data_IF_323416201062
#
_entry.id   IF_323416201062
#
_cell.length_a   1.000
_cell.length_b   1.000
_cell.length_c   1.000
_cell.angle_alpha   90.00
_cell.angle_beta   90.00
_cell.angle_gamma   90.00
#
_symmetry.space_group_name_H-M   'P 1'
#
loop_
_entity.id
_entity.type
_entity.pdbx_description
1 polymer ?
#
# COMPACT_ATOMS: atom_id res chain seq x y z
N UNK A 1 20.69 6.65 -17.11
CA UNK A 1 19.86 5.42 -16.22
C UNK A 1 19.02 5.73 -15.43
N UNK A 2 17.61 4.53 -15.31
CA UNK A 2 16.99 4.74 -14.18
C UNK A 2 17.49 4.07 -12.85
N UNK A 3 17.90 4.68 -11.85
CA UNK A 3 18.01 3.83 -11.01
C UNK A 3 17.42 2.96 -10.32
N UNK A 4 17.77 1.65 -10.18
CA UNK A 4 16.67 0.57 -9.59
C UNK A 4 17.38 0.01 -8.49
N UNK A 5 16.32 -0.44 -7.44
CA UNK A 5 17.29 -1.07 -6.20
C UNK A 5 16.70 -2.52 -6.14
N UNK A 6 17.13 -3.43 -6.19
CA UNK A 6 16.46 -4.83 -6.44
C UNK A 6 17.27 -6.11 -5.52
N UNK A 7 15.74 -6.80 -4.93
CA UNK A 7 16.29 -7.36 -3.82
C UNK A 7 17.02 -8.05 -3.40
N UNK A 8 17.62 -8.85 -4.25
CA UNK A 8 19.33 -8.73 -4.17
C UNK A 8 20.65 -8.12 -3.40
N UNK A 9 20.01 -6.83 -3.58
CA UNK A 9 20.75 -5.68 -2.89
C UNK A 9 20.36 -5.55 -1.29
N UNK A 10 18.83 -5.52 -1.49
CA UNK A 10 18.54 -5.76 -0.38
C UNK A 10 19.01 -6.89 1.10
N UNK A 11 18.76 -8.04 0.36
CA UNK A 11 19.19 -9.17 0.78
C UNK A 11 20.62 -8.87 1.31
N UNK A 12 20.92 -9.14 0.74
CA UNK A 12 22.81 -8.36 0.67
C UNK A 12 23.19 -7.34 1.76
N UNK A 13 22.47 -5.99 1.91
CA UNK A 13 22.59 -5.29 2.59
C UNK A 13 21.52 -5.16 4.11
N UNK A 14 20.85 -6.07 4.39
CA UNK A 14 20.25 -6.79 5.36
C UNK A 14 20.79 -7.42 6.35
N UNK A 15 21.67 -8.36 5.53
CA UNK A 15 23.08 -9.37 6.25
C UNK A 15 24.26 -8.74 6.87
N UNK A 16 24.25 -7.90 5.65
CA UNK A 16 25.38 -6.70 6.75
C UNK A 16 25.21 -6.04 8.29
N UNK A 17 24.01 -5.80 7.83
CA UNK A 17 23.49 -5.61 9.18
C UNK A 17 23.31 -6.31 10.35
N UNK A 18 22.65 -7.56 10.00
CA UNK A 18 22.20 -8.52 11.09
C UNK A 18 23.91 -9.24 11.73
N UNK A 19 24.55 -9.69 10.34
CA UNK A 19 26.12 -10.25 11.04
C UNK A 19 27.08 -9.33 10.84
N UNK A 20 27.92 -9.34 12.02
CA UNK A 20 29.17 -8.59 12.25
C UNK A 20 30.16 -9.12 11.58
N UNK A 21 29.97 -10.69 11.64
CA UNK A 21 31.31 -11.67 10.84
C UNK A 21 31.31 -10.96 9.61
N UNK A 22 29.97 -11.37 8.93
CA UNK A 22 30.37 -11.03 7.28
C UNK A 22 30.17 -9.39 7.03
N UNK A 23 30.38 -8.40 7.44
CA UNK A 23 30.63 -7.18 7.67
C UNK A 23 31.95 -7.17 7.66
N UNK A 24 32.81 -7.89 8.65
CA UNK A 24 34.01 -7.79 8.78
C UNK A 24 34.70 -8.30 7.43
N UNK A 25 34.45 -9.29 6.77
CA UNK A 25 35.07 -10.22 5.80
C UNK A 25 34.67 -8.98 4.52
N UNK A 26 33.40 -8.86 4.53
CA UNK A 26 33.30 -7.70 3.21
C UNK A 26 33.85 -6.13 3.11
N UNK A 27 33.89 -6.06 4.65
CA UNK A 27 35.01 -4.69 4.50
C UNK A 27 36.06 -4.81 4.12
N UNK A 28 36.55 -6.10 4.92
CA UNK A 28 38.09 -6.43 4.49
C UNK A 28 38.69 -6.76 3.20
N UNK A 29 37.51 -7.34 2.24
CA UNK A 29 37.83 -7.62 0.78
C UNK A 29 37.76 -6.02 0.06
N UNK A 30 36.63 -5.17 0.33
CA UNK A 30 36.65 -3.52 -0.51
C UNK A 30 37.92 -2.68 -0.66
N UNK A 31 38.31 -2.92 0.75
CA UNK A 31 39.85 -2.48 1.07
C UNK A 31 40.90 -2.74 0.28
N UNK A 32 41.21 -4.38 0.09
CA UNK A 32 42.56 -5.02 -0.28
C UNK A 32 42.46 -5.18 -1.83
N UNK A 33 41.35 -5.59 -2.59
CA UNK A 33 41.15 -5.81 -4.04
C UNK A 33 40.07 -5.04 -4.36
N UNK A 34 40.70 -4.58 -5.92
CA UNK A 34 39.73 -4.16 -6.93
C UNK A 34 38.69 -4.91 -7.17
N UNK A 35 38.65 -5.88 -7.05
CA UNK A 35 38.19 -7.09 -7.44
C UNK A 35 37.43 -7.70 -6.46
N UNK A 36 35.84 -7.73 -6.56
CA UNK A 36 35.01 -8.04 -5.48
C UNK A 36 34.86 -9.27 -6.21
N UNK A 37 36.03 -10.31 -6.15
CA UNK A 37 36.18 -11.76 -6.34
C UNK A 37 35.55 -12.72 -5.44
N UNK A 38 34.73 -12.52 -5.43
CA UNK A 38 34.30 -14.03 -4.34
C UNK A 38 34.17 -15.39 -4.71
N UNK A 39 36.00 -15.87 -4.48
CA UNK A 39 35.78 -16.77 -5.51
C UNK A 39 35.50 -18.48 -5.19
N UNK A 40 34.48 -17.97 -4.23
CA UNK A 40 33.54 -19.34 -3.28
C UNK A 40 32.24 -18.75 -2.92
N UNK A 41 31.07 -18.40 -3.06
CA UNK A 41 29.66 -17.67 -2.93
C UNK A 41 29.09 -19.25 -2.15
N UNK A 42 28.94 -19.44 -1.27
CA UNK A 42 27.85 -20.26 -0.87
C UNK A 42 26.57 -19.94 -1.53
N UNK A 43 25.72 -21.50 -1.91
CA UNK A 43 24.51 -21.47 -2.58
C UNK A 43 23.62 -20.43 -1.73
N UNK A 44 23.67 -20.82 -0.50
CA UNK A 44 22.71 -19.64 0.08
C UNK A 44 23.34 -18.44 0.12
N UNK A 45 24.42 -17.56 -0.68
CA UNK A 45 24.64 -16.75 -0.34
C UNK A 45 24.35 -16.08 -1.67
N UNK A 46 23.60 -16.78 -2.72
CA UNK A 46 23.52 -16.26 -3.85
C UNK A 46 23.24 -14.85 -4.10
N UNK A 47 22.57 -14.19 -3.98
CA UNK A 47 21.98 -12.77 -3.82
C UNK A 47 23.52 -11.79 -3.81
N UNK A 48 24.27 -12.47 -2.80
CA UNK A 48 25.97 -11.60 -2.78
C UNK A 48 26.46 -11.82 -4.17
N UNK A 49 26.56 -13.01 -5.13
CA UNK A 49 27.20 -13.68 -6.33
C UNK A 49 26.02 -12.12 -7.46
N UNK A 50 25.42 -12.33 -7.51
CA UNK A 50 24.41 -11.49 -7.91
C UNK A 50 24.65 -9.95 -8.27
N UNK A 51 25.03 -9.58 -6.61
CA UNK A 51 25.02 -8.10 -6.67
C UNK A 51 26.53 -7.84 -7.07
N UNK A 52 27.33 -8.37 -7.19
CA UNK A 52 28.79 -8.54 -7.47
C UNK A 52 28.81 -8.47 -9.21
N UNK A 53 27.52 -9.09 -9.88
CA UNK A 53 27.90 -9.62 -11.08
C UNK A 53 26.88 -8.11 -11.62
N UNK A 54 25.71 -7.45 -11.38
CA UNK A 54 24.90 -6.76 -11.98
C UNK A 54 25.31 -5.48 -11.21
N UNK A 55 26.21 -5.24 -9.98
CA UNK A 55 25.98 -3.96 -9.52
C UNK A 55 27.68 -3.79 -9.32
N UNK A 56 28.48 -4.26 -9.72
CA UNK A 56 29.78 -4.10 -9.27
C UNK A 56 30.43 -3.09 -8.64
N UNK A 57 30.19 -2.37 -9.24
CA UNK A 57 30.84 -0.81 -9.11
C UNK A 57 29.79 -0.03 -7.53
N UNK A 58 28.55 -0.32 -7.96
CA UNK A 58 27.49 0.38 -6.95
C UNK A 58 27.87 0.24 -5.60
N UNK A 59 28.01 -1.12 -5.07
CA UNK A 59 28.29 -1.44 -3.63
C UNK A 59 29.82 -0.70 -3.13
N UNK A 60 31.14 -1.20 -3.84
CA UNK A 60 32.36 -1.20 -3.38
C UNK A 60 32.70 0.54 -3.48
N UNK A 61 32.28 1.44 -4.84
CA UNK A 61 32.15 3.25 -4.39
C UNK A 61 31.52 4.04 -3.32
N UNK A 62 30.34 3.03 -2.89
CA UNK A 62 29.53 3.39 -1.62
C UNK A 62 30.44 3.23 -0.41
N UNK A 63 31.13 1.79 -0.36
CA UNK A 63 31.25 1.49 0.60
C UNK A 63 32.79 2.22 0.94
N UNK A 64 33.29 2.16 -0.21
CA UNK A 64 34.61 3.20 -0.36
C UNK A 64 34.87 4.78 0.33
N UNK A 65 33.48 5.10 -0.43
CA UNK A 65 33.19 6.90 0.27
C UNK A 65 32.80 6.94 1.77
N UNK A 66 32.07 5.73 2.44
CA UNK A 66 32.11 5.93 3.81
C UNK A 66 32.91 5.48 4.86
N UNK A 67 33.77 4.58 3.81
CA UNK A 67 35.02 4.26 4.97
C UNK A 67 36.07 5.24 4.14
N UNK A 68 36.03 6.10 3.94
CA UNK A 68 36.82 7.44 3.49
C UNK A 68 36.83 8.15 4.93
N UNK A 69 35.37 8.32 4.47
CA UNK A 69 34.89 8.95 5.81
C UNK A 69 34.97 8.74 7.12
N UNK A 70 35.18 7.70 7.51
CA UNK A 70 34.65 7.03 8.65
C UNK A 70 35.10 5.51 8.78
N UNK A 71 36.83 5.35 8.94
CA UNK A 71 37.52 3.98 8.56
C UNK A 71 37.31 2.80 9.28
N UNK A 72 36.69 3.87 11.06
CA UNK A 72 36.08 2.29 11.99
C UNK A 72 34.48 2.45 11.74
N UNK A 73 33.58 2.42 10.94
CA UNK A 73 32.30 2.51 10.57
C UNK A 73 31.84 1.24 11.38
N UNK A 74 31.44 0.52 11.94
CA UNK A 74 30.63 -0.44 11.81
C UNK A 74 29.37 -0.63 11.64
N UNK A 75 28.02 -1.45 11.11
CA UNK A 75 26.53 -1.53 11.64
C UNK A 75 26.19 -0.89 12.95
N UNK A 76 25.19 -0.49 13.28
CA UNK A 76 24.57 -1.00 14.62
C UNK A 76 22.97 -0.48 14.45
N UNK A 77 22.27 -0.87 15.15
CA UNK A 77 20.72 -1.06 15.14
C UNK A 77 20.43 0.64 15.03
N UNK A 78 21.21 2.00 14.96
CA UNK A 78 21.26 3.32 14.84
C UNK A 78 20.76 4.22 13.85
N UNK A 79 22.47 2.90 13.03
CA UNK A 79 22.94 3.54 11.60
C UNK A 79 23.62 2.57 10.99
N UNK A 80 22.40 1.85 10.29
CA UNK A 80 22.24 0.75 9.78
C UNK A 80 23.25 0.84 7.88
N UNK A 81 23.57 0.26 7.49
CA UNK A 81 24.77 -0.28 6.05
C UNK A 81 22.72 0.43 5.11
N UNK A 82 22.26 -0.60 5.24
CA UNK A 82 20.88 -0.08 4.69
C UNK A 82 20.26 1.09 4.41
N UNK A 83 19.86 1.64 5.89
CA UNK A 83 20.01 3.32 6.11
C UNK A 83 20.96 4.18 5.01
N UNK A 84 21.99 4.31 5.26
CA UNK A 84 23.06 5.14 4.48
C UNK A 84 23.15 4.79 3.15
N UNK A 85 22.64 3.39 2.52
CA UNK A 85 22.94 3.16 1.11
C UNK A 85 21.44 4.07 0.17
N UNK A 86 20.48 3.62 0.79
CA UNK A 86 19.13 4.24 0.48
C UNK A 86 19.28 5.44 0.26
N UNK A 87 19.70 6.42 1.77
CA UNK A 87 20.33 7.71 1.57
C UNK A 87 21.33 8.20 0.20
N UNK A 88 21.94 7.63 0.14
CA UNK A 88 23.80 7.49 -0.97
C UNK A 88 22.93 7.68 -2.25
N UNK A 89 21.95 6.95 -2.75
CA UNK A 89 21.94 6.72 -4.13
C UNK A 89 20.14 6.85 -4.24
N UNK A 90 20.18 7.54 -5.12
CA UNK A 90 18.55 8.35 -5.61
C UNK A 90 17.67 7.28 -6.30
N UNK A 91 17.13 6.39 -5.80
CA UNK A 91 16.56 5.22 -6.16
C UNK A 91 15.00 5.73 -6.75
N UNK A 92 14.17 5.10 -7.78
CA UNK A 92 13.30 5.57 -8.73
C UNK A 92 12.73 4.32 -8.91
N UNK A 93 13.04 3.20 -8.92
CA UNK A 93 12.07 2.34 -8.70
C UNK A 93 13.08 1.34 -7.85
N UNK A 94 12.34 0.19 -7.15
CA UNK A 94 12.41 -0.74 -5.70
C UNK A 94 11.81 -2.07 -5.89
N UNK A 95 12.34 -3.14 -6.68
CA UNK A 95 11.87 -4.37 -7.21
C UNK A 95 12.09 -5.45 -5.59
N UNK A 96 11.57 -5.52 -4.92
CA UNK A 96 11.35 -6.16 -3.70
C UNK A 96 10.59 -7.04 -3.21
N UNK A 97 10.67 -8.00 -4.47
CA UNK A 97 9.79 -9.14 -4.47
C UNK A 97 10.18 -10.61 -4.13
N UNK A 98 9.36 -11.66 -3.45
CA UNK A 98 9.87 -12.44 -2.74
C UNK A 98 10.88 -12.71 -1.50
N UNK A 99 11.24 -11.42 -1.16
CA UNK A 99 12.12 -11.40 -0.35
C UNK A 99 11.98 -11.77 1.25
N UNK A 100 10.71 -11.80 1.66
CA UNK A 100 10.40 -12.38 3.46
C UNK A 100 10.41 -14.26 2.91
N UNK A 101 10.28 -15.09 3.85
CA UNK A 101 10.12 -16.35 3.85
C UNK A 101 8.74 -16.27 4.46
N UNK A 102 8.21 -17.30 4.63
CA UNK A 102 7.22 -18.17 4.62
C UNK A 102 7.32 -18.56 6.20
N UNK A 103 6.99 -17.81 8.03
CA UNK A 103 7.03 -17.50 9.10
C UNK A 103 8.46 -17.01 9.57
N UNK A 104 9.17 -15.85 8.60
CA UNK A 104 9.54 -14.95 9.32
C UNK A 104 9.05 -13.68 9.30
N UNK A 105 9.50 -12.79 10.16
CA UNK A 105 9.22 -11.75 10.13
C UNK A 105 9.23 -10.61 9.07
N UNK A 106 7.76 -10.56 8.09
CA UNK A 106 7.40 -10.14 7.31
C UNK A 106 7.61 -8.02 7.42
N UNK A 107 8.24 -7.72 8.33
CA UNK A 107 8.26 -6.17 8.92
C UNK A 107 8.81 -5.45 8.03
N UNK A 108 8.82 -4.58 6.95
CA UNK A 108 9.32 -3.58 5.64
C UNK A 108 10.03 -2.77 6.80
N UNK A 109 11.25 -2.52 6.41
CA UNK A 109 12.25 -1.87 7.11
C UNK A 109 11.98 -0.19 7.34
N UNK A 110 12.01 1.08 7.94
CA UNK A 110 11.35 2.08 7.74
C UNK A 110 12.04 3.07 6.72
N UNK A 111 13.35 2.56 6.30
CA UNK A 111 14.41 3.09 5.61
C UNK A 111 13.82 3.43 4.38
N UNK A 112 13.22 2.06 3.82
CA UNK A 112 12.50 1.61 2.93
C UNK A 112 11.87 2.97 1.89
N UNK A 113 10.77 3.50 2.73
CA UNK A 113 10.16 4.74 2.77
C UNK A 113 10.66 6.35 3.00
N UNK A 114 12.18 6.65 2.80
CA UNK A 114 13.08 7.40 3.02
C UNK A 114 13.51 8.01 1.39
N UNK A 115 13.23 7.50 0.34
CA UNK A 115 13.72 7.80 -0.86
C UNK A 115 12.62 8.78 -1.91
N UNK A 116 12.78 9.90 -1.73
CA UNK A 116 11.63 10.89 -1.78
C UNK A 116 11.94 10.84 -3.31
N UNK A 117 12.51 10.13 -4.13
CA UNK A 117 12.34 10.15 -5.61
C UNK A 117 11.56 9.02 -6.06
N UNK A 118 11.38 7.86 -5.06
CA UNK A 118 10.76 6.51 -5.66
C UNK A 118 9.53 6.52 -6.54
N UNK A 119 9.24 6.12 -7.58
CA UNK A 119 8.03 6.60 -8.27
C UNK A 119 7.30 4.95 -8.95
N UNK A 120 8.23 3.65 -8.35
CA UNK A 120 7.55 2.52 -8.67
C UNK A 120 8.09 1.57 -7.13
N UNK A 121 7.14 0.66 -6.64
CA UNK A 121 7.78 0.11 -5.23
C UNK A 121 7.05 -1.58 -5.95
N UNK A 122 7.71 -2.09 -6.23
CA UNK A 122 6.91 -3.69 -5.81
C UNK A 122 7.59 -4.66 -4.78
N UNK A 123 6.47 -4.87 -3.92
CA UNK A 123 6.37 -5.92 -2.98
C UNK A 123 5.59 -7.42 -3.10
N UNK A 124 5.96 -7.81 -3.92
CA UNK A 124 5.01 -9.01 -4.50
C UNK A 124 5.45 -10.18 -3.42
N UNK A 125 4.71 -11.27 -3.32
CA UNK A 125 5.04 -12.02 -2.76
C UNK A 125 5.88 -11.98 -1.49
N UNK A 126 5.74 -11.54 -0.44
CA UNK A 126 6.12 -11.23 0.68
C UNK A 126 5.73 -11.85 1.63
N UNK A 127 4.33 -12.09 2.05
CA UNK A 127 3.46 -12.60 3.00
C UNK A 127 3.43 -11.06 3.56
N UNK A 128 3.44 -10.12 3.47
CA UNK A 128 2.67 -8.67 4.10
C UNK A 128 1.36 -8.94 4.94
N UNK A 129 1.66 -9.21 6.30
CA UNK A 129 0.31 -8.33 7.01
C UNK A 129 -0.08 -7.20 7.35
N UNK A 130 1.23 -6.08 6.94
CA UNK A 130 0.67 -4.58 7.29
C UNK A 130 1.68 -3.77 6.04
N UNK A 131 1.24 -2.68 5.67
CA UNK A 131 2.10 -2.10 5.06
C UNK A 131 1.95 -0.69 5.85
N UNK A 132 3.42 -0.37 6.00
CA UNK A 132 3.60 0.42 7.54
C UNK A 132 3.12 2.12 7.20
N UNK A 133 2.91 2.67 8.14
CA UNK A 133 2.61 4.59 7.61
C UNK A 133 3.41 4.91 6.86
N UNK A 134 4.28 5.05 7.00
CA UNK A 134 6.35 5.57 6.55
C UNK A 134 5.55 5.54 4.54
N UNK A 135 4.95 4.40 4.15
CA UNK A 135 4.23 5.09 2.62
C UNK A 135 3.81 6.21 2.44
N UNK A 136 3.36 6.97 3.42
CA UNK A 136 2.69 8.44 2.60
C UNK A 136 3.90 9.20 2.47
N UNK A 137 5.50 8.75 3.18
CA UNK A 137 6.50 9.64 2.92
C UNK A 137 6.78 9.55 1.59
N UNK A 138 5.72 8.31 0.20
CA UNK A 138 6.61 8.33 -1.01
C UNK A 138 5.75 9.44 -1.54
N UNK A 139 5.64 10.89 -1.82
CA UNK A 139 4.74 11.37 -2.48
C UNK A 139 4.59 11.53 -4.19
N UNK A 140 6.02 10.82 -4.56
CA UNK A 140 5.85 10.56 -5.96
C UNK A 140 5.58 9.49 -6.19
N UNK A 141 5.17 8.84 -5.63
CA UNK A 141 4.85 7.23 -6.02
C UNK A 141 3.78 7.13 -6.91
N UNK A 142 3.83 6.41 -8.34
CA UNK A 142 3.25 6.30 -9.21
C UNK A 142 2.90 5.10 -9.19
N UNK A 143 3.18 3.76 -9.05
CA UNK A 143 2.55 2.77 -9.03
C UNK A 143 3.55 1.62 -7.57
N UNK A 144 2.37 0.78 -7.30
CA UNK A 144 2.60 0.24 -5.58
C UNK A 144 2.23 -1.38 -6.16
N UNK A 145 3.34 -2.31 -5.88
CA UNK A 145 2.50 -3.26 -6.09
C UNK A 145 2.55 -4.43 -5.18
N UNK A 146 1.32 -4.69 -4.57
CA UNK A 146 1.29 -5.86 -3.27
C UNK A 146 0.52 -7.09 -3.30
N UNK A 147 0.55 -7.79 -4.91
CA UNK A 147 0.10 -9.06 -5.05
C UNK A 147 0.78 -9.60 -4.27
N UNK A 148 0.02 -10.78 -3.84
CA UNK A 148 0.31 -12.41 -3.11
C UNK A 148 1.12 -11.61 -1.82
N UNK A 149 0.22 -11.12 -0.96
CA UNK A 149 1.04 -10.78 0.29
C UNK A 149 -0.78 -11.44 1.45
N UNK A 150 -0.57 -11.06 2.68
CA UNK A 150 -1.75 -11.53 3.66
C UNK A 150 -2.40 -9.88 4.14
N UNK A 151 -2.41 -9.06 3.42
CA UNK A 151 -2.97 -7.49 3.30
C UNK A 151 -4.44 -7.93 3.67
N UNK A 152 -5.11 -7.23 5.04
CA UNK A 152 -6.39 -7.05 5.39
C UNK A 152 -6.76 -5.70 5.44
N UNK A 153 -8.29 -5.34 5.47
CA UNK A 153 -8.77 -3.79 5.40
C UNK A 153 -8.18 -2.98 6.29
N UNK A 154 -7.77 -3.66 7.46
CA UNK A 154 -6.62 -2.74 8.30
C UNK A 154 -5.12 -2.31 7.99
N UNK A 155 -4.92 -3.08 7.53
CA UNK A 155 -3.55 -3.57 7.42
C UNK A 155 -2.91 -2.28 6.07
N UNK A 156 -4.18 -1.63 5.43
CA UNK A 156 -3.83 -0.33 4.17
C UNK A 156 -3.85 0.65 5.18
N UNK A 157 -2.64 1.73 5.53
CA UNK A 157 -3.12 2.72 6.49
C UNK A 157 -3.82 4.10 5.49
N UNK A 158 -4.54 4.86 6.40
CA UNK A 158 -4.78 5.86 5.51
C UNK A 158 -3.37 7.18 4.94
N UNK A 159 -2.26 6.78 5.27
CA UNK A 159 -1.10 7.60 5.22
C UNK A 159 -0.83 7.29 3.20
N UNK A 160 -1.92 6.37 2.83
CA UNK A 160 -1.50 6.30 1.28
C UNK A 160 -1.99 6.83 0.40
N UNK A 161 -3.09 7.47 1.06
CA UNK A 161 -3.44 8.54 0.67
C UNK A 161 -3.13 10.05 0.65
N UNK A 162 -1.75 10.10 1.20
CA UNK A 162 -0.62 11.14 1.41
C UNK A 162 0.34 10.92 -0.30
N UNK A 163 0.02 10.17 -0.91
CA UNK A 163 1.05 9.27 -1.71
C UNK A 163 -0.12 9.66 -3.37
N UNK A 164 0.06 11.57 -3.30
CA UNK A 164 -0.74 12.31 -4.01
C UNK A 164 -0.54 12.07 -6.04
N UNK A 165 1.06 11.29 -6.12
CA UNK A 165 1.22 10.98 -7.41
C UNK A 165 0.55 9.40 -7.98
N UNK A 166 0.27 8.59 -7.03
CA UNK A 166 -0.38 7.43 -7.33
C UNK A 166 -1.31 6.92 -8.21
N UNK A 167 -0.94 6.00 -8.80
CA UNK A 167 -1.86 6.18 -10.12
C UNK A 167 -2.30 4.20 -10.48
N UNK A 168 -1.65 3.40 -9.82
CA UNK A 168 -1.35 2.50 -10.07
C UNK A 168 -1.45 1.72 -8.65
N UNK A 169 -2.39 0.77 -8.28
CA UNK A 169 -2.10 -0.16 -7.11
C UNK A 169 -2.76 -1.86 -7.18
N UNK A 170 -1.28 -2.54 -6.87
CA UNK A 170 -2.43 -3.53 -7.61
C UNK A 170 -2.11 -4.40 -5.88
N UNK A 171 -3.10 -5.04 -5.58
CA UNK A 171 -4.03 -5.67 -4.33
C UNK A 171 -4.24 -6.98 -4.77
N UNK A 172 -3.82 -7.29 -5.54
CA UNK A 172 -4.56 -9.07 -6.24
C UNK A 172 -3.89 -9.84 -4.93
N UNK A 173 -5.01 -11.27 -4.77
CA UNK A 173 -4.52 -12.13 -3.63
C UNK A 173 -4.04 -11.91 -2.34
N UNK A 174 -4.52 -10.86 -1.60
CA UNK A 174 -4.92 -10.50 -0.49
C UNK A 174 -5.56 -11.15 0.34
N UNK A 175 -6.43 -10.76 1.39
CA UNK A 175 -7.07 -11.11 2.22
C UNK A 175 -8.03 -9.55 2.40
N UNK A 176 -8.40 -9.12 1.44
CA UNK A 176 -9.99 -7.67 1.69
C UNK A 176 -10.83 -8.12 1.47
N UNK A 177 -11.49 -8.10 2.20
CA UNK A 177 -13.35 -8.31 1.98
C UNK A 177 -13.83 -6.99 0.97
N UNK A 178 -13.38 -5.92 1.48
CA UNK A 178 -13.36 -4.49 0.55
C UNK A 178 -12.12 -3.89 0.27
N UNK A 179 -12.09 -2.66 -0.23
CA UNK A 179 -11.12 -1.63 -0.86
C UNK A 179 -10.73 -0.59 0.28
N UNK A 180 -10.10 -0.15 1.06
CA UNK A 180 -10.19 0.81 1.74
C UNK A 180 -10.85 2.12 1.46
N UNK A 181 -12.26 2.79 1.96
CA UNK A 181 -12.32 4.21 1.82
C UNK A 181 -11.71 4.99 1.48
N UNK A 182 -11.13 5.28 1.89
CA UNK A 182 -9.74 6.63 1.59
C UNK A 182 -9.07 6.45 0.38
N UNK A 183 -9.15 5.54 -0.65
CA UNK A 183 -8.88 5.48 -1.81
C UNK A 183 -9.47 5.95 -2.61
N UNK A 184 -10.48 6.82 -2.44
CA UNK A 184 -11.64 7.46 -3.18
C UNK A 184 -11.08 9.15 -2.93
N UNK A 185 -10.11 9.46 -1.94
CA UNK A 185 -9.69 10.53 -1.82
C UNK A 185 -8.16 10.45 -2.56
N UNK A 186 -7.39 9.73 -3.36
CA UNK A 186 -6.23 9.94 -4.16
C UNK A 186 -6.77 9.91 -5.55
N UNK A 187 -6.58 11.26 -5.74
CA UNK A 187 -7.51 12.18 -6.98
C UNK A 187 -6.12 11.54 -8.23
N UNK A 188 -5.23 10.90 -7.97
CA UNK A 188 -4.45 10.51 -9.45
C UNK A 188 -4.69 9.05 -9.58
N UNK A 189 -5.32 8.24 -8.93
CA UNK A 189 -5.30 7.12 -8.65
C UNK A 189 -6.47 6.58 -9.32
N UNK A 190 -5.85 6.18 -10.63
CA UNK A 190 -7.18 5.34 -12.29
C UNK A 190 -7.38 4.03 -12.07
N UNK A 191 -6.39 2.85 -11.60
CA UNK A 191 -6.56 1.68 -11.72
C UNK A 191 -5.81 1.07 -10.13
N UNK A 192 -6.30 0.26 -9.62
CA UNK A 192 -7.08 -0.81 -8.69
C UNK A 192 -7.38 -2.04 -8.97
N UNK A 193 -6.38 -2.83 -9.02
CA UNK A 193 -6.12 -4.61 -8.88
C UNK A 193 -6.41 -4.93 -7.85
N UNK A 194 -7.67 -5.81 -7.68
CA UNK A 194 -7.87 -6.54 -6.56
C UNK A 194 -8.65 -8.15 -6.55
N UNK A 195 -7.91 -8.91 -7.55
CA UNK A 195 -8.81 -10.01 -7.92
C UNK A 195 -7.82 -11.17 -6.88
N UNK A 196 -9.01 -12.35 -7.11
CA UNK A 196 -8.16 -13.68 -5.64
C UNK A 196 -8.42 -12.71 -4.58
N UNK A 197 -8.77 -11.68 -3.89
CA UNK A 197 -8.61 -11.28 -2.44
C UNK A 197 -9.80 -12.57 -1.41
N UNK A 198 -9.96 -12.20 -0.54
CA UNK A 198 -11.37 -12.93 0.37
C UNK A 198 -12.37 -12.02 -0.09
N UNK A 199 -12.81 -12.81 -1.30
CA UNK A 199 -14.87 -12.15 -1.48
C UNK A 199 -15.22 -13.79 -1.17
N UNK A 200 -15.01 -14.25 0.02
CA UNK A 200 -15.97 -15.31 0.55
C UNK A 200 -16.73 -15.22 0.22
N UNK A 201 -16.85 -16.95 -1.39
CA UNK A 201 -18.32 -16.73 -2.17
C UNK A 201 -19.65 -17.17 -1.19
N UNK A 202 -19.80 -17.37 -0.32
CA UNK A 202 -20.80 -16.98 0.42
C UNK A 202 -21.72 -16.25 1.10
N UNK A 203 -21.27 -14.82 1.35
CA UNK A 203 -21.95 -13.45 1.57
C UNK A 203 -21.48 -12.68 0.70
N UNK A 204 -20.69 -12.00 -0.43
CA UNK A 204 -20.82 -11.03 -1.68
C UNK A 204 -21.95 -10.75 -2.05
N UNK A 205 -22.01 -12.49 -2.87
CA UNK A 205 -23.47 -12.75 -3.76
C UNK A 205 -25.07 -11.82 -2.57
N UNK A 206 -24.74 -11.77 -1.85
CA UNK A 206 -25.90 -11.30 -0.98
C UNK A 206 -26.04 -9.75 -0.92
N UNK A 207 -25.02 -9.20 -1.23
CA UNK A 207 -24.69 -7.56 -1.28
C UNK A 207 -25.36 -6.88 -2.42
N UNK A 208 -25.18 -7.48 -3.56
CA UNK A 208 -25.90 -7.24 -4.44
C UNK A 208 -27.57 -6.94 -4.34
N UNK A 209 -28.16 -7.60 -3.43
CA UNK A 209 -28.96 -7.70 -2.98
C UNK A 209 -29.62 -6.88 -1.54
N UNK A 210 -28.54 -6.84 -0.81
CA UNK A 210 -28.32 -6.37 0.99
C UNK A 210 -29.49 -5.67 0.73
N UNK A 211 -30.70 -5.73 1.46
CA UNK A 211 -31.42 -4.57 2.48
C UNK A 211 -30.33 -3.36 2.63
N UNK A 212 -30.85 -2.49 2.42
CA UNK A 212 -30.59 -1.00 2.70
C UNK A 212 -30.07 -0.98 3.75
N UNK A 213 -30.87 -1.62 5.09
CA UNK A 213 -30.17 -1.95 6.38
C UNK A 213 -29.12 -2.60 6.83
N UNK A 214 -28.30 -3.29 5.76
CA UNK A 214 -26.97 -3.73 5.78
C UNK A 214 -25.78 -3.25 5.88
N UNK A 215 -25.98 -2.14 5.52
CA UNK A 215 -24.86 -1.32 4.79
C UNK A 215 -24.36 -0.52 6.08
N UNK A 216 -24.82 -0.24 7.08
CA UNK A 216 -24.20 0.37 8.41
C UNK A 216 -23.99 -0.42 9.25
N UNK A 217 -23.12 -1.16 9.64
CA UNK A 217 -23.29 -2.35 10.92
C UNK A 217 -22.47 -1.41 12.22
N UNK A 218 -22.80 -1.87 13.46
CA UNK A 218 -22.88 -1.41 14.41
C UNK A 218 -21.23 -1.99 14.98
N UNK A 219 -19.86 -1.40 15.67
CA UNK A 219 -19.05 -1.99 15.93
C UNK A 219 -19.35 -2.22 17.52
N UNK A 220 -19.56 -3.34 18.12
CA UNK A 220 -19.63 -2.84 19.57
C UNK A 220 -18.17 -2.80 19.93
N UNK A 221 -17.56 -2.05 21.09
CA UNK A 221 -16.42 -1.96 21.78
C UNK A 221 -16.13 -3.14 22.21
N UNK A 222 -14.94 -3.05 22.25
CA UNK A 222 -14.35 -3.95 23.15
C UNK A 222 -14.24 -3.19 25.14
N UNK A 223 -14.86 -4.06 26.03
CA UNK A 223 -14.27 -2.82 27.24
C UNK A 223 -13.43 -2.19 27.69
N UNK A 224 -13.72 -1.14 28.25
CA UNK A 224 -13.11 -0.05 28.29
C UNK A 224 -11.62 -0.58 28.88
N UNK A 225 -10.40 0.14 28.06
CA UNK A 225 -8.73 0.18 28.36
C UNK A 225 -8.84 1.10 28.97
N UNK A 226 -7.56 0.92 30.32
CA UNK A 226 -6.48 1.58 30.69
C UNK A 226 -7.13 2.87 31.53
N UNK A 227 -7.74 2.77 32.91
CA UNK A 227 -8.01 4.20 33.29
C UNK A 227 -6.18 5.04 33.37
N UNK A 228 -6.04 5.92 32.63
CA UNK A 228 -5.38 7.00 32.98
C UNK A 228 -5.14 8.56 31.80
N UNK A 229 -5.03 9.37 32.65
CA UNK A 229 -5.00 10.97 31.34
C UNK A 229 -4.05 10.27 30.42
N UNK A 230 -4.51 11.02 29.66
CA UNK A 230 -3.58 10.94 28.11
C UNK A 230 -2.17 12.04 27.94
N UNK A 231 -1.42 11.61 27.57
CA UNK A 231 0.04 12.40 27.80
C UNK A 231 -0.31 13.28 26.47
N UNK A 232 0.11 14.50 26.80
CA UNK A 232 0.39 15.45 25.81
C UNK A 232 0.63 15.09 24.14
N UNK A 233 1.67 14.21 24.14
CA UNK A 233 1.69 13.29 22.66
C UNK A 233 0.63 12.93 22.25
N UNK A 234 0.06 11.97 22.83
CA UNK A 234 -1.07 11.23 22.61
C UNK A 234 -2.02 12.29 21.89
N UNK A 235 -2.46 13.13 22.47
CA UNK A 235 -3.10 13.80 22.76
C UNK A 235 -3.24 14.46 21.08
N UNK A 236 -1.80 15.08 20.98
CA UNK A 236 -1.54 16.03 19.99
C UNK A 236 -1.63 15.04 18.72
N UNK A 237 -1.13 13.65 18.88
CA UNK A 237 -1.44 12.33 17.44
C UNK A 237 -2.32 12.18 17.30
N UNK A 238 -3.44 12.19 18.47
CA UNK A 238 -4.95 11.85 18.02
C UNK A 238 -5.48 12.58 17.12
N UNK A 239 -5.23 14.39 17.45
CA UNK A 239 -5.64 15.21 16.62
C UNK A 239 -5.02 15.60 15.56
N UNK A 240 -3.71 14.94 15.12
CA UNK A 240 -3.07 14.87 14.18
C UNK A 240 -3.84 14.20 13.03
N UNK A 241 -3.75 12.67 13.28
CA UNK A 241 -4.66 11.43 13.24
C UNK A 241 -6.01 11.71 12.19
N UNK A 242 -6.74 12.34 13.41
CA UNK A 242 -8.23 12.91 13.44
C UNK A 242 -8.41 13.72 12.08
N UNK A 243 -7.47 15.01 12.60
CA UNK A 243 -7.29 16.37 10.82
C UNK A 243 -7.09 15.09 9.97
N UNK A 244 -6.40 13.97 9.33
CA UNK A 244 -6.30 13.41 8.04
C UNK A 244 -5.16 14.39 7.72
N UNK A 245 -4.37 15.23 8.16
CA UNK A 245 -3.20 15.79 7.87
C UNK A 245 -2.01 15.25 7.52
N UNK A 246 -1.57 15.38 6.13
CA UNK A 246 -0.53 14.84 5.47
C UNK A 246 0.83 15.42 6.69
N UNK A 247 0.63 14.45 7.91
CA UNK A 247 1.98 14.85 8.93
C UNK A 247 3.34 14.96 8.26
N UNK A 248 3.62 14.42 7.01
CA UNK A 248 4.91 13.79 6.60
C UNK A 248 5.57 15.74 5.71
N UNK A 249 4.85 15.98 4.78
CA UNK A 249 4.36 17.32 4.48
C UNK A 249 4.47 18.66 5.05
N UNK A 250 4.12 18.24 6.43
CA UNK A 250 3.51 19.64 7.25
C UNK A 250 5.17 20.29 7.66
N UNK A 251 4.91 21.28 7.76
CA UNK A 251 6.25 22.34 8.40
C UNK A 251 5.69 22.52 9.73
N UNK A 252 4.50 22.50 10.55
CA UNK A 252 4.13 22.34 11.82
C UNK A 252 4.17 21.09 12.63
N UNK A 253 4.04 19.71 12.20
CA UNK A 253 4.22 18.37 12.57
C UNK A 253 5.78 18.22 12.71
N UNK A 254 6.72 17.50 14.30
CA UNK A 254 8.16 17.86 14.29
C UNK A 254 8.09 16.67 14.00
N UNK A 255 9.14 16.13 13.08
CA UNK A 255 9.57 14.48 12.66
C UNK A 255 9.94 13.82 13.69
N UNK A 256 9.82 13.87 15.04
CA UNK A 256 9.70 13.12 15.94
C UNK A 256 8.44 12.77 16.58
N UNK A 257 7.37 13.34 16.47
CA UNK A 257 6.07 13.53 16.44
C UNK A 257 5.29 12.43 15.10
N UNK A 258 5.84 12.62 13.98
CA UNK A 258 5.17 11.98 12.80
C UNK A 258 5.58 10.58 12.80
N UNK A 259 6.99 9.83 13.40
CA UNK A 259 7.49 8.62 13.89
C UNK A 259 6.91 8.11 14.93
N UNK A 260 6.56 9.26 16.07
CA UNK A 260 5.64 8.89 17.10
C UNK A 260 4.35 8.24 16.66
N UNK A 261 3.45 9.26 15.99
CA UNK A 261 2.23 8.93 14.57
C UNK A 261 2.63 7.37 14.43
N UNK A 262 3.44 7.10 13.47
CA UNK A 262 3.94 6.06 12.38
C UNK A 262 3.51 4.78 13.99
N UNK A 263 4.71 4.88 15.31
CA UNK A 263 3.83 3.46 15.84
C UNK A 263 3.36 3.19 16.16
N UNK A 264 2.14 4.11 16.42
CA UNK A 264 0.78 4.00 16.95
C UNK A 264 -0.31 4.40 16.23
N UNK A 265 -0.43 4.45 15.02
CA UNK A 265 -1.14 4.77 13.79
C UNK A 265 -2.26 3.42 13.78
N UNK A 266 -1.66 2.55 13.98
CA UNK A 266 -2.83 1.40 14.30
C UNK A 266 -3.76 0.73 15.36
N UNK A 267 -3.05 1.77 16.07
CA UNK A 267 -4.25 1.11 17.03
C UNK A 267 -5.75 2.13 17.15
N UNK A 268 -5.44 3.14 16.16
CA UNK A 268 -6.87 3.96 15.84
C UNK A 268 -7.63 3.47 14.63
N UNK A 269 -9.07 3.72 14.59
CA UNK A 269 -9.65 3.82 13.91
C UNK A 269 -10.07 5.62 13.52
N UNK A 270 -9.76 5.63 11.56
CA UNK A 270 -9.96 7.24 11.68
C UNK A 270 -11.49 7.55 11.38
N UNK A 271 -12.39 8.14 12.08
CA UNK A 271 -13.72 8.36 10.99
C UNK A 271 -13.11 9.14 10.00
N UNK A 272 -14.24 8.65 8.87
CA UNK A 272 -14.05 8.85 7.29
C UNK A 272 -14.92 10.33 7.13
N UNK A 273 -15.76 10.71 8.21
CA UNK A 273 -16.70 11.42 8.04
C UNK A 273 -16.19 13.13 9.10
N UNK A 274 -16.34 12.88 10.17
CA UNK A 274 -15.23 14.00 10.59
C UNK A 274 -13.78 13.85 10.96
N UNK A 275 -13.45 14.72 12.17
CA UNK A 275 -11.81 14.53 12.04
C UNK A 275 -11.50 13.75 13.51
N UNK A 276 -12.35 12.77 13.86
CA UNK A 276 -12.16 12.26 15.51
C UNK A 276 -10.83 10.81 14.78
N UNK A 277 -10.55 10.69 15.80
CA UNK A 277 -9.56 9.17 15.55
C UNK A 277 -9.58 8.59 17.04
N UNK A 278 -10.34 7.63 16.96
CA UNK A 278 -10.80 6.70 18.39
C UNK A 278 -9.87 5.38 18.73
N UNK A 279 -9.48 4.96 19.53
CA UNK A 279 -8.83 3.64 19.68
C UNK A 279 -9.75 2.54 19.48
N UNK A 280 -8.90 1.53 18.94
CA UNK A 280 -9.86 0.36 18.34
C UNK A 280 -10.76 -0.46 18.99
N UNK A 281 -10.53 -0.04 20.34
CA UNK A 281 -11.96 -0.77 21.46
C UNK A 281 -12.49 0.46 21.54
N UNK A 282 -12.70 1.26 21.04
CA UNK A 282 -13.94 2.27 21.26
C UNK A 282 -15.37 1.34 20.11
N UNK A 283 -16.64 1.88 20.92
CA UNK A 283 -17.70 1.13 19.57
C UNK A 283 -17.43 2.48 18.61
N UNK A 284 -18.52 1.98 17.24
CA UNK A 284 -18.20 2.53 16.00
C UNK A 284 -19.50 2.21 15.01
N UNK A 285 -19.07 2.48 13.96
CA UNK A 285 -19.69 1.80 12.83
C UNK A 285 -19.09 1.42 11.92
N UNK A 286 -18.97 0.05 10.90
CA UNK A 286 -18.61 -0.27 9.53
C UNK A 286 -19.41 0.56 8.76
N UNK A 287 -19.00 0.60 7.48
CA UNK A 287 -20.25 1.54 6.43
C UNK A 287 -19.35 0.95 5.06
N UNK A 288 -20.37 0.58 4.46
CA UNK A 288 -19.58 -0.19 3.34
C UNK A 288 -20.75 0.85 1.78
N UNK A 289 -19.89 1.11 1.00
CA UNK A 289 -19.89 2.47 -0.10
C UNK A 289 -20.04 1.37 -1.47
N UNK A 290 -20.14 1.61 -2.68
CA UNK A 290 -20.49 0.82 -3.79
C UNK A 290 -20.07 1.97 -4.58
N UNK A 291 -19.42 1.35 -5.80
CA UNK A 291 -19.29 2.30 -7.10
C UNK A 291 -20.03 1.23 -8.16
N UNK A 292 -21.07 2.11 -9.03
CA UNK A 292 -21.50 1.29 -9.78
C UNK A 292 -20.55 0.69 -10.58
N UNK A 293 -19.95 -0.88 -11.70
CA UNK A 293 -19.64 -1.00 -12.28
C UNK A 293 -19.59 -0.50 -13.59
N UNK A 294 -18.64 -0.31 -14.20
CA UNK A 294 -18.54 0.06 -15.53
C UNK A 294 -18.89 -1.10 -16.46
N UNK A 295 -20.46 -1.51 -16.98
CA UNK A 295 -20.42 -1.83 -18.28
C UNK A 295 -19.70 -4.09 -17.92
N UNK A 296 -19.34 -4.16 -16.57
CA UNK A 296 -19.12 -5.34 -15.79
C UNK A 296 -19.40 -6.00 -14.59
N UNK A 297 -20.26 -6.68 -14.45
CA UNK A 297 -20.98 -8.05 -13.43
C UNK A 297 -19.91 -7.44 -11.92
N UNK A 298 -19.57 -6.74 -11.40
CA UNK A 298 -18.78 -6.73 -10.36
C UNK A 298 -18.72 -5.38 -9.90
N UNK A 299 -19.50 -4.96 -8.74
CA UNK A 299 -19.49 -3.80 -7.95
C UNK A 299 -18.45 -4.40 -6.82
N UNK A 300 -17.16 -2.93 -6.71
CA UNK A 300 -16.37 -3.04 -5.94
C UNK A 300 -16.62 -2.59 -4.53
N UNK A 301 -17.07 -3.23 -3.20
CA UNK A 301 -17.42 -2.32 -1.98
C UNK A 301 -15.97 -1.46 -1.32
N UNK A 302 -16.35 -0.53 -1.02
CA UNK A 302 -15.72 0.51 -0.14
C UNK A 302 -15.93 0.47 1.15
N UNK A 303 -15.27 0.10 2.24
CA UNK A 303 -15.09 0.16 3.62
C UNK A 303 -14.90 1.56 4.29
N UNK A 304 -15.54 1.95 4.89
CA UNK A 304 -15.11 2.85 5.98
C UNK A 304 -15.88 2.81 7.39
N UNK A 305 -14.89 3.55 8.09
CA UNK A 305 -14.96 3.52 9.71
C UNK A 305 -16.36 5.07 10.17
N UNK A 306 -16.67 4.71 10.92
CA UNK A 306 -17.71 5.97 11.26
C UNK A 306 -17.56 6.16 13.04
N UNK A 307 -17.61 7.24 13.65
CA UNK A 307 -17.38 7.02 15.08
C UNK A 307 -18.78 7.36 15.59
N UNK A 308 -19.94 7.01 15.00
CA UNK A 308 -21.42 7.63 15.19
C UNK A 308 -22.10 7.51 14.20
N UNK A 309 -23.64 7.29 14.62
CA UNK A 309 -24.17 6.73 13.08
C UNK A 309 -24.86 7.66 12.50
N UNK A 310 -24.66 8.79 13.23
CA UNK A 310 -24.85 10.24 12.09
C UNK A 310 -23.44 10.27 11.07
N UNK A 311 -22.17 10.02 11.42
CA UNK A 311 -21.19 9.56 10.64
C UNK A 311 -21.02 8.69 9.42
N UNK A 312 -21.80 7.80 10.14
CA UNK A 312 -22.26 6.71 9.00
C UNK A 312 -23.17 6.98 7.82
N UNK A 313 -24.60 7.45 8.58
CA UNK A 313 -25.63 8.26 7.41
C UNK A 313 -25.00 8.86 6.62
N UNK A 314 -24.22 10.43 7.36
CA UNK A 314 -23.21 11.08 6.53
C UNK A 314 -22.46 10.72 5.34
N UNK A 315 -22.35 9.51 5.35
CA UNK A 315 -21.32 8.57 4.38
C UNK A 315 -22.28 7.55 2.98
N UNK A 316 -22.82 6.63 4.01
CA UNK A 316 -23.70 5.94 2.93
C UNK A 316 -24.95 6.39 2.58
N UNK A 317 -25.49 7.52 2.75
CA UNK A 317 -26.68 8.41 2.31
C UNK A 317 -26.47 8.71 0.76
N UNK A 318 -25.52 9.73 0.90
CA UNK A 318 -25.05 9.79 -0.05
C UNK A 318 -24.48 9.10 -1.29
N UNK A 319 -23.43 8.22 -0.61
CA UNK A 319 -23.34 7.16 -1.84
C UNK A 319 -24.40 6.53 -2.50
N UNK A 320 -25.12 6.30 -1.59
CA UNK A 320 -26.26 5.53 -2.19
C UNK A 320 -27.14 6.45 -3.33
N UNK A 321 -27.24 7.46 -2.88
CA UNK A 321 -28.06 8.34 -3.87
C UNK A 321 -26.97 8.33 -5.24
N UNK A 322 -25.69 8.49 -5.12
CA UNK A 322 -25.06 9.11 -6.32
C UNK A 322 -24.84 6.89 -7.09
N UNK A 323 -25.21 6.29 -5.93
CA UNK A 323 -25.43 4.84 -6.39
C UNK A 323 -26.28 4.55 -7.39
N UNK A 324 -27.59 4.67 -7.21
CA UNK A 324 -28.68 4.91 -7.43
C UNK A 324 -28.95 5.71 -8.91
N UNK A 325 -28.88 7.18 -8.92
CA UNK A 325 -28.39 7.79 -9.80
C UNK A 325 -28.06 7.42 -11.42
N UNK A 326 -26.17 7.06 -10.88
CA UNK A 326 -25.74 6.25 -11.89
C UNK A 326 -26.24 5.42 -12.22
N UNK A 327 -26.96 4.28 -11.73
CA UNK A 327 -27.55 2.90 -12.26
C UNK A 327 -28.66 3.35 -12.99
N UNK A 328 -29.79 4.34 -13.07
CA UNK A 328 -30.46 4.93 -13.80
C UNK A 328 -30.02 5.28 -15.11
N UNK A 329 -29.17 6.06 -14.84
CA UNK A 329 -28.55 6.26 -16.07
C UNK A 329 -27.57 5.29 -17.00
N UNK A 330 -27.05 4.19 -16.50
CA UNK A 330 -26.40 3.25 -17.19
C UNK A 330 -27.71 2.29 -18.03
N UNK A 331 -29.01 2.23 -17.21
CA UNK A 331 -30.30 1.64 -18.02
C UNK A 331 -30.68 2.50 -19.04
N UNK A 332 -30.57 3.55 -18.68
CA UNK A 332 -30.71 4.54 -19.99
C UNK A 332 -29.91 4.49 -20.74
N UNK A 333 -28.74 4.11 -21.15
CA UNK A 333 -27.75 4.30 -21.82
C UNK A 333 -27.40 2.68 -22.68
N UNK A 334 -28.08 1.97 -21.83
CA UNK A 334 -28.63 0.62 -22.34
C UNK A 334 -29.78 0.53 -23.59
N UNK A 335 -30.87 1.32 -22.80
CA UNK A 335 -32.11 1.41 -23.68
C UNK A 335 -31.65 2.20 -24.48
N UNK A 336 -30.79 3.21 -24.82
CA UNK A 336 -30.43 3.99 -26.03
C UNK A 336 -29.99 2.70 -27.10
N UNK A 337 -28.63 1.94 -26.90
CA UNK A 337 -28.25 1.03 -27.75
C UNK A 337 -28.69 -0.07 -28.08
N UNK A 338 -29.79 -0.50 -27.03
CA UNK A 338 -31.02 -1.40 -27.64
C UNK A 338 -31.52 -0.45 -28.63
N UNK A 339 -31.75 0.45 -28.80
CA UNK A 339 -32.52 1.15 -29.95
C UNK A 339 -31.92 1.24 -30.94
N UNK A 340 -30.55 1.76 -31.15
CA UNK A 340 -30.22 2.10 -32.15
C UNK A 340 -29.57 0.23 -32.81
N UNK A 341 -28.97 -0.34 -32.50
CA UNK A 341 -29.21 -1.63 -32.64
C UNK A 341 -30.26 -2.00 -33.38
N UNK A 342 -31.48 -1.78 -33.21
CA UNK A 342 -32.85 -1.77 -33.42
C UNK A 342 -33.06 -1.17 -34.55
N UNK A 343 -32.83 -0.34 -34.53
CA UNK A 343 -33.14 0.67 -35.73
C UNK A 343 -31.96 0.75 -37.09
N UNK A 344 -30.52 0.49 -36.52
CA UNK A 344 -29.60 -0.15 -37.67
C UNK A 344 -29.96 -1.49 -38.87
N UNK A 345 -30.94 -2.32 -37.94
CA UNK A 345 -31.43 -3.18 -38.61
C UNK A 345 -32.15 -2.82 -39.64
N UNK A 346 -32.42 -1.73 -40.19
CA UNK A 346 -33.00 -1.32 -41.43
C UNK A 346 -32.71 -0.66 -42.90
N UNK A 347 -30.65 -0.91 -42.51
CA UNK A 347 -29.60 -0.48 -43.56
C UNK A 347 -28.90 -1.57 -44.20
N UNK A 348 -28.86 -3.24 -43.47
CA UNK A 348 -28.36 -3.68 -44.02
C UNK A 348 -29.06 -5.09 -44.69
N UNK A 349 -29.59 -5.18 -46.02
CA UNK A 349 -29.78 -5.92 -47.23
C UNK A 349 -27.86 -6.55 -47.30
N UNK A 350 -27.12 -7.13 -46.21
CA UNK A 350 -26.09 -7.62 -46.81
C UNK A 350 -26.00 -8.92 -45.71
N UNK A 351 -26.16 -10.35 -46.04
CA UNK A 351 -25.25 -10.92 -45.04
C UNK A 351 -25.21 -11.46 -43.93
N UNK A 352 -25.82 -12.75 -43.79
CA UNK A 352 -25.80 -13.79 -42.09
C UNK A 352 -24.81 -13.86 -41.52
N UNK A 353 -24.52 -13.54 -40.36
CA UNK A 353 -22.94 -13.75 -39.53
C UNK A 353 -21.61 -12.90 -39.94
N UNK A 354 -22.01 -11.85 -38.82
CA UNK A 354 -20.71 -11.40 -38.54
C UNK A 354 -20.83 -10.28 -36.86
N UNK A 355 -21.98 -10.04 -36.77
CA UNK A 355 -22.40 -9.26 -35.21
C UNK A 355 -22.56 -9.42 -34.27
N UNK A 356 -23.01 -10.85 -33.86
CA UNK A 356 -22.71 -11.26 -32.26
C UNK A 356 -21.50 -11.20 -31.21
N UNK A 357 -20.55 -11.00 -32.11
CA UNK A 357 -18.95 -11.58 -31.27
C UNK A 357 -18.28 -10.34 -30.49
N UNK A 358 -19.43 -8.91 -30.68
CA UNK A 358 -18.52 -8.18 -30.11
C UNK A 358 -19.23 -7.27 -28.85
N UNK A 359 -19.97 -8.34 -28.25
CA UNK A 359 -20.84 -7.41 -26.88
C UNK A 359 -20.59 -8.30 -25.22
N UNK A 360 -19.92 -9.42 -25.62
CA UNK A 360 -19.49 -9.55 -24.14
C UNK A 360 -18.06 -10.34 -23.81
N UNK A 361 -17.26 -9.60 -23.69
CA UNK A 361 -15.84 -9.82 -23.08
C UNK A 361 -15.41 -8.56 -21.87
#
# INVERSE_FOLDING_TARGET
MISVFHCYEFLFLNKLDHEPDFWTVIKGSVLKENDFSLKCVPNDLWFVAVTVAETKDRFPSFMKKILLKDPYYSPTSADSVLSRYLQYHDFVEMHLDSVFKYGESSALPKELFRCPNLKALSLKYNFLEQLPPDIGKLQKLEYLALTNNKLQNSSIPYTLSFCTSLKVLLLDNNLLDALPGFLLLIPSLNTVHRHGNHNYFKATFMWYHTDVNERILAVPGSSPCVSGLPSLKLLCATAIIGAKMNFFASTIVPPTLADYICGIYFDFNVCYKCRSANWKSKPGYKVYTFKNPYLGNTCVPFQHWACSLQCAEDIEIPARAEQLLSAMEQDRQYYRHVKEAQDSTLYHNKGPFEHIACCIL
#
